data_IF_337224112494
#
_entry.id   IF_337224112494
#
_cell.length_a   1.000
_cell.length_b   1.000
_cell.length_c   1.000
_cell.angle_alpha   90.00
_cell.angle_beta   90.00
_cell.angle_gamma   90.00
#
_symmetry.space_group_name_H-M   'P 1'
#
loop_
_entity.id
_entity.type
_entity.pdbx_description
1 polymer ?
#
# COMPACT_ATOMS: atom_id res chain seq x y z
N UNK A 1 18.32 35.01 -30.05
CA UNK A 1 17.09 34.50 -30.01
C UNK A 1 16.65 32.93 -29.75
N UNK A 2 17.78 32.02 -29.92
CA UNK A 2 17.89 30.44 -29.73
C UNK A 2 17.79 30.35 -28.34
N UNK A 3 18.62 31.23 -27.52
CA UNK A 3 18.77 31.19 -25.99
C UNK A 3 17.47 31.33 -25.30
N UNK A 4 16.70 32.13 -25.86
CA UNK A 4 15.56 32.89 -25.16
C UNK A 4 14.58 31.87 -25.35
N UNK A 5 14.33 30.91 -26.35
CA UNK A 5 13.26 29.80 -26.74
C UNK A 5 13.72 28.45 -26.46
N UNK A 6 15.18 28.15 -25.81
CA UNK A 6 15.69 27.05 -24.96
C UNK A 6 15.28 27.15 -23.68
N UNK A 7 15.46 28.08 -22.84
CA UNK A 7 15.17 28.51 -21.88
C UNK A 7 13.64 28.51 -21.52
N UNK A 8 12.53 29.26 -22.33
CA UNK A 8 11.42 29.02 -22.22
C UNK A 8 11.03 27.38 -22.26
N UNK A 9 11.64 26.81 -23.25
CA UNK A 9 11.35 25.53 -23.52
C UNK A 9 11.58 24.62 -21.74
N UNK A 10 12.76 24.67 -21.38
CA UNK A 10 13.40 24.26 -19.96
C UNK A 10 12.10 24.46 -19.10
N UNK A 11 11.75 25.71 -18.90
CA UNK A 11 11.00 26.19 -17.82
C UNK A 11 9.24 25.37 -17.61
N UNK A 12 8.80 25.21 -19.39
CA UNK A 12 7.79 24.48 -19.68
C UNK A 12 7.60 23.47 -19.05
N UNK A 13 9.05 22.33 -19.63
CA UNK A 13 9.08 20.98 -19.28
C UNK A 13 9.59 20.77 -17.60
N UNK A 14 10.22 22.02 -16.78
CA UNK A 14 9.98 21.81 -15.81
C UNK A 14 8.71 21.78 -14.56
N UNK A 15 7.66 22.84 -15.26
CA UNK A 15 6.84 22.96 -14.14
C UNK A 15 5.48 22.00 -15.07
N UNK A 16 5.97 21.48 -16.27
CA UNK A 16 4.70 20.39 -16.50
C UNK A 16 5.07 18.92 -16.08
N UNK A 17 6.36 18.65 -15.74
CA UNK A 17 6.50 17.55 -14.47
C UNK A 17 5.96 17.73 -13.06
N UNK A 18 6.81 18.72 -12.66
CA UNK A 18 6.06 19.36 -11.39
C UNK A 18 4.66 18.86 -11.25
N UNK A 19 3.75 19.71 -12.03
CA UNK A 19 2.39 19.31 -12.02
C UNK A 19 1.41 17.64 -11.91
N UNK A 20 2.36 17.43 -12.92
CA UNK A 20 2.04 15.82 -12.79
C UNK A 20 2.34 14.83 -11.69
N UNK A 21 3.63 15.08 -11.80
CA UNK A 21 4.38 14.60 -10.37
C UNK A 21 3.39 14.30 -8.81
N UNK A 22 2.51 15.85 -9.12
CA UNK A 22 1.73 16.40 -7.65
C UNK A 22 0.77 15.87 -7.67
N UNK A 23 0.08 16.00 -9.21
CA UNK A 23 -1.36 15.09 -9.48
C UNK A 23 -1.51 13.77 -9.01
N UNK A 24 -0.44 13.11 -9.40
CA UNK A 24 0.20 11.77 -8.97
C UNK A 24 0.13 11.75 -7.52
N UNK A 25 0.70 12.05 -6.18
CA UNK A 25 0.48 12.47 -5.23
C UNK A 25 -0.70 12.38 -4.60
N UNK A 26 -1.77 13.61 -5.03
CA UNK A 26 -2.64 13.88 -4.67
C UNK A 26 -3.77 13.12 -4.89
N UNK A 27 -3.44 11.97 -5.95
CA UNK A 27 -4.61 10.97 -6.26
C UNK A 27 -4.27 9.93 -5.56
N UNK A 28 -2.80 9.47 -5.41
CA UNK A 28 -2.78 8.45 -4.72
C UNK A 28 -3.63 8.52 -3.15
N UNK A 29 -2.69 9.96 -2.60
CA UNK A 29 -3.12 10.28 -1.02
C UNK A 29 -4.70 10.92 -0.88
N UNK A 30 -4.79 11.41 -1.75
CA UNK A 30 -6.67 11.33 -1.67
C UNK A 30 -7.59 11.10 -2.13
N UNK A 31 -7.90 9.87 -2.93
CA UNK A 31 -8.38 9.07 -3.68
C UNK A 31 -8.24 7.69 -3.71
N UNK A 32 -6.92 6.79 -3.55
CA UNK A 32 -6.78 5.74 -3.01
C UNK A 32 -6.46 4.96 -2.40
N UNK A 33 -5.78 5.56 -1.07
CA UNK A 33 -4.90 5.77 0.31
C UNK A 33 -6.46 6.40 0.94
N UNK A 34 -7.43 5.99 2.01
CA UNK A 34 -8.51 6.20 2.65
C UNK A 34 -8.16 5.94 4.03
N UNK A 35 -6.65 5.66 4.44
CA UNK A 35 -5.84 6.07 5.77
C UNK A 35 -5.15 7.14 5.60
N UNK A 36 -4.74 7.84 6.53
CA UNK A 36 -3.63 8.83 6.78
C UNK A 36 -2.30 8.65 7.41
N UNK A 37 -2.74 7.55 8.98
CA UNK A 37 -1.32 6.83 9.73
C UNK A 37 -0.91 6.20 9.39
N UNK A 38 0.52 5.67 9.13
CA UNK A 38 1.10 4.70 9.46
C UNK A 38 1.43 4.54 10.31
N UNK A 39 1.36 3.18 10.78
CA UNK A 39 2.36 2.60 12.09
C UNK A 39 3.26 1.61 11.72
N UNK A 40 4.59 1.52 11.42
CA UNK A 40 5.40 0.39 11.31
C UNK A 40 5.98 -0.35 12.47
N UNK A 41 5.65 -1.86 12.52
CA UNK A 41 5.74 -2.95 13.88
C UNK A 41 7.15 -3.41 13.95
N UNK A 42 8.08 -3.41 14.93
CA UNK A 42 9.72 -4.27 15.47
C UNK A 42 9.00 -5.59 15.26
N UNK A 43 7.95 -5.88 16.04
CA UNK A 43 8.08 -7.30 16.61
C UNK A 43 6.90 -8.51 16.16
N UNK A 44 6.11 -7.41 15.31
CA UNK A 44 4.89 -8.32 14.59
C UNK A 44 3.79 -8.43 15.66
N UNK A 45 3.62 -7.33 16.35
CA UNK A 45 2.67 -7.40 17.42
C UNK A 45 2.26 -6.17 17.44
N UNK A 46 1.02 -6.01 17.69
CA UNK A 46 0.30 -4.92 18.26
C UNK A 46 0.33 -4.67 20.13
N UNK A 47 1.04 -3.92 20.64
CA UNK A 47 1.22 -3.84 21.88
C UNK A 47 -0.27 -3.12 22.54
N UNK A 48 -0.42 -3.84 23.71
CA UNK A 48 -1.74 -2.96 24.28
C UNK A 48 -2.11 -1.16 24.36
N UNK A 49 -1.11 -0.65 24.55
CA UNK A 49 -0.54 0.73 24.62
C UNK A 49 -0.68 1.54 23.27
N UNK A 50 -0.37 0.45 21.74
CA UNK A 50 -0.66 1.24 20.89
C UNK A 50 -2.19 0.97 20.48
N UNK A 51 -2.83 -0.10 20.62
CA UNK A 51 -4.28 -0.91 20.50
C UNK A 51 -5.10 0.12 21.15
N UNK A 52 -4.57 0.75 22.72
CA UNK A 52 -5.66 1.62 24.02
C UNK A 52 -5.31 2.94 22.71
N UNK A 53 -4.66 3.71 22.29
CA UNK A 53 -3.88 4.92 21.82
C UNK A 53 -5.22 5.05 19.85
N UNK A 54 -5.12 3.67 19.62
CA UNK A 54 -5.52 3.44 18.08
C UNK A 54 -6.78 3.28 18.28
N UNK A 55 -7.94 2.68 19.43
CA UNK A 55 -8.86 2.45 19.89
C UNK A 55 -9.76 4.33 20.39
N UNK A 56 -8.96 4.87 21.06
CA UNK A 56 -9.52 6.01 21.37
C UNK A 56 -9.65 7.06 20.05
N UNK A 57 -10.59 7.83 20.88
CA UNK A 57 -11.28 8.92 19.99
C UNK A 57 -10.64 10.03 18.71
N UNK A 58 -9.23 9.45 18.96
CA UNK A 58 -8.27 9.90 17.98
C UNK A 58 -8.52 9.35 16.38
N UNK A 59 -8.96 8.23 16.37
CA UNK A 59 -9.08 7.27 15.16
C UNK A 59 -10.87 6.74 14.88
N UNK A 60 -10.57 7.10 13.64
CA UNK A 60 -12.13 6.48 13.17
C UNK A 60 -12.35 5.03 12.68
N UNK A 61 -10.80 4.32 12.85
CA UNK A 61 -10.47 2.57 12.43
C UNK A 61 -8.79 2.55 12.22
N UNK A 62 -8.63 1.50 12.50
CA UNK A 62 -7.24 0.96 12.07
C UNK A 62 -7.38 -0.69 11.33
N UNK A 63 -6.42 -1.13 10.82
CA UNK A 63 -6.18 -2.45 10.29
C UNK A 63 -5.03 -2.79 10.30
N UNK A 64 -4.37 -3.65 11.07
CA UNK A 64 -2.64 -4.33 10.70
C UNK A 64 -2.72 -4.80 8.97
N UNK A 65 -1.79 -4.58 8.68
CA UNK A 65 -1.27 -5.19 7.56
C UNK A 65 0.23 -5.84 7.58
N UNK A 66 0.48 -7.24 7.28
CA UNK A 66 1.58 -7.39 6.70
C UNK A 66 1.98 -6.91 5.22
N UNK A 67 3.25 -6.26 5.43
CA UNK A 67 4.10 -5.97 4.07
C UNK A 67 5.60 -6.45 3.63
N UNK A 68 5.18 -7.21 3.17
CA UNK A 68 7.18 -8.29 2.48
C UNK A 68 7.34 -7.47 1.28
N UNK A 69 8.46 -6.77 1.35
CA UNK A 69 9.25 -6.83 -0.08
C UNK A 69 9.39 -7.97 -0.78
N UNK A 70 9.20 -8.24 -2.26
CA UNK A 70 9.21 -9.40 -3.00
C UNK A 70 9.47 -8.92 -4.61
N UNK A 71 10.18 -9.91 -5.36
CA UNK A 71 10.05 -9.82 -6.67
C UNK A 71 8.38 -9.94 -7.25
N UNK A 72 8.03 -9.88 -7.72
CA UNK A 72 6.90 -9.97 -8.85
C UNK A 72 7.32 -10.82 -10.18
N UNK A 73 7.21 -11.91 -10.52
CA UNK A 73 7.78 -12.66 -11.59
C UNK A 73 6.89 -13.38 -12.36
N UNK A 74 6.63 -12.84 -13.54
CA UNK A 74 5.90 -13.76 -14.88
C UNK A 74 6.73 -14.34 -15.92
N UNK A 75 6.84 -15.47 -16.24
CA UNK A 75 7.48 -16.49 -16.89
C UNK A 75 8.79 -15.84 -16.69
N UNK A 76 10.02 -15.01 -17.73
CA UNK A 76 11.39 -14.33 -17.44
C UNK A 76 11.57 -13.27 -17.24
N UNK A 77 10.02 -12.37 -16.69
CA UNK A 77 9.94 -10.81 -16.21
C UNK A 77 10.29 -10.99 -15.10
N UNK A 78 10.84 -9.87 -14.45
CA UNK A 78 10.69 -9.83 -12.78
C UNK A 78 10.63 -8.05 -12.19
N UNK A 79 9.71 -7.80 -11.43
CA UNK A 79 9.41 -6.71 -10.95
C UNK A 79 9.55 -6.83 -9.52
N UNK A 80 10.30 -5.79 -8.95
CA UNK A 80 10.30 -5.29 -7.48
C UNK A 80 8.88 -4.81 -7.00
N UNK A 81 8.31 -5.33 -6.01
CA UNK A 81 7.26 -5.08 -5.30
C UNK A 81 7.08 -5.64 -3.77
N UNK A 82 6.04 -5.44 -3.77
CA UNK A 82 5.52 -5.32 -2.46
C UNK A 82 4.30 -6.32 -2.22
N UNK A 83 4.33 -7.36 -1.26
CA UNK A 83 3.25 -8.41 -1.33
C UNK A 83 2.26 -7.79 0.00
N UNK A 84 1.74 -7.24 0.26
CA UNK A 84 0.41 -7.03 1.11
C UNK A 84 -0.94 -7.89 1.98
N UNK A 85 -0.88 -8.34 3.25
CA UNK A 85 -2.02 -8.84 3.28
C UNK A 85 -2.65 -8.49 4.47
N UNK A 86 -3.83 -7.90 4.46
CA UNK A 86 -4.60 -7.34 5.44
C UNK A 86 -4.36 -8.58 6.34
N UNK A 87 -5.06 -7.94 8.13
CA UNK A 87 -5.28 -9.47 8.71
C UNK A 87 -6.88 -9.86 8.43
N UNK A 88 -7.69 -9.15 8.23
CA UNK A 88 -9.11 -9.64 7.24
C UNK A 88 -9.28 -8.93 6.40
N UNK A 89 -9.34 -10.39 5.22
CA UNK A 89 -9.61 -9.37 3.79
C UNK A 89 -10.86 -8.70 3.67
N UNK A 90 -11.91 -8.46 4.48
CA UNK A 90 -13.06 -7.43 4.47
C UNK A 90 -12.84 -6.29 5.05
N UNK A 91 -11.91 -6.15 5.41
CA UNK A 91 -11.22 -4.46 6.05
C UNK A 91 -10.32 -4.01 4.64
N UNK A 92 -9.66 -4.56 3.90
CA UNK A 92 -8.67 -3.68 2.85
C UNK A 92 -9.81 -2.97 2.13
N UNK A 93 -10.61 -2.77 1.72
CA UNK A 93 -11.53 -1.76 1.24
C UNK A 93 -11.71 -0.68 1.85
N UNK A 94 -12.03 -1.42 2.77
CA UNK A 94 -12.47 0.44 3.73
C UNK A 94 -11.10 1.11 4.18
N UNK A 95 -9.66 0.92 3.85
CA UNK A 95 -9.04 1.57 3.96
C UNK A 95 -7.66 1.89 2.92
N UNK A 96 -8.29 1.46 1.69
CA UNK A 96 -7.67 1.23 0.23
C UNK A 96 -8.70 1.02 -0.83
N UNK A 97 -8.75 2.54 -1.55
CA UNK A 97 -10.11 2.33 -2.45
C UNK A 97 -9.70 1.59 -3.79
N UNK A 98 -9.87 0.59 -3.75
CA UNK A 98 -9.40 -0.85 -4.63
C UNK A 98 -10.63 -1.07 -6.32
N UNK A 99 -9.91 -0.50 -7.51
CA UNK A 99 -11.05 0.66 -8.31
C UNK A 99 -10.58 -0.05 -9.67
N UNK A 100 -10.65 -0.49 -10.63
CA UNK A 100 -9.61 -0.28 -12.15
C UNK A 100 -10.20 0.86 -12.60
N UNK A 101 -8.82 1.41 -12.62
CA UNK A 101 -8.48 3.02 -13.30
C UNK A 101 -9.25 3.44 -14.47
N UNK A 102 -9.74 2.54 -15.63
CA UNK A 102 -10.32 2.76 -16.82
C UNK A 102 -12.08 3.24 -16.60
N UNK A 103 -12.45 2.59 -16.02
CA UNK A 103 -14.00 2.02 -16.06
C UNK A 103 -14.26 3.02 -14.29
N UNK A 104 -13.51 3.30 -13.42
CA UNK A 104 -13.98 3.41 -11.56
C UNK A 104 -14.53 2.20 -11.05
N UNK A 105 -15.11 1.75 -11.62
CA UNK A 105 -15.64 0.47 -11.04
C UNK A 105 -15.11 -0.45 -9.89
N UNK A 106 -15.24 -0.34 -8.64
CA UNK A 106 -14.92 -1.25 -7.25
C UNK A 106 -14.43 -2.41 -7.73
N UNK A 107 -13.49 -3.20 -7.21
CA UNK A 107 -12.57 -4.70 -7.40
C UNK A 107 -13.15 -5.11 -6.16
N UNK A 108 -13.83 -6.00 -5.69
CA UNK A 108 -14.06 -6.90 -4.86
C UNK A 108 -12.19 -7.05 -3.93
N UNK A 109 -12.25 -7.14 -2.80
CA UNK A 109 -11.19 -8.48 -2.44
C UNK A 109 -12.10 -8.96 -0.93
N UNK A 110 -11.71 -10.73 -0.96
CA UNK A 110 -12.40 -11.46 -0.46
C UNK A 110 -11.70 -12.72 0.13
N UNK A 111 -11.70 -13.53 0.44
CA UNK A 111 -11.30 -14.93 0.57
C UNK A 111 -10.80 -15.59 -0.74
N UNK A 112 -9.64 -15.91 -1.16
CA UNK A 112 -8.77 -16.25 -2.46
C UNK A 112 -8.87 -14.56 -3.13
N UNK A 113 -8.78 -14.14 -2.91
CA UNK A 113 -8.16 -12.70 -3.85
C UNK A 113 -7.13 -12.69 -4.03
N UNK A 114 -6.36 -12.56 -5.41
CA UNK A 114 -5.28 -11.79 -5.49
C UNK A 114 -5.43 -10.67 -6.77
N UNK A 115 -4.99 -9.98 -5.79
CA UNK A 115 -5.10 -8.39 -6.79
C UNK A 115 -3.63 -7.77 -7.00
N UNK A 116 -3.55 -7.06 -8.19
CA UNK A 116 -2.30 -7.02 -8.71
C UNK A 116 -2.20 -5.14 -8.91
N UNK A 117 -1.26 -4.25 -8.55
CA UNK A 117 -1.62 -3.09 -9.10
C UNK A 117 -1.31 -2.67 -10.59
N UNK A 118 -2.07 -1.56 -11.42
CA UNK A 118 -1.94 -1.90 -13.28
C UNK A 118 -0.22 -2.06 -13.59
N UNK A 119 0.61 -0.68 -13.09
CA UNK A 119 1.98 -0.69 -13.37
C UNK A 119 3.04 -2.38 -13.24
N UNK A 120 3.03 -2.71 -11.87
CA UNK A 120 3.41 -4.36 -12.56
C UNK A 120 2.48 -5.21 -13.18
N UNK A 121 1.44 -5.27 -13.48
CA UNK A 121 0.50 -5.86 -14.20
C UNK A 121 1.05 -5.64 -15.66
N UNK A 122 1.24 -4.68 -15.86
CA UNK A 122 1.40 -4.06 -17.40
C UNK A 122 3.00 -3.84 -17.40
N UNK A 123 4.00 -4.21 -16.87
CA UNK A 123 5.37 -4.66 -17.15
C UNK A 123 5.84 -6.33 -17.43
N UNK A 124 4.74 -6.80 -16.45
CA UNK A 124 5.14 -7.74 -16.19
C UNK A 124 3.91 -8.85 -17.60
N UNK A 125 2.84 -8.17 -18.00
CA UNK A 125 2.13 -8.20 -19.55
C UNK A 125 1.34 -9.37 -18.20
N UNK A 126 0.80 -9.27 -17.28
CA UNK A 126 -0.44 -9.78 -17.02
C UNK A 126 -1.34 -9.76 -16.75
N UNK A 127 -2.57 -10.18 -17.02
CA UNK A 127 -4.13 -9.96 -17.13
C UNK A 127 -4.99 -10.51 -15.66
N UNK A 128 -5.97 -10.43 -15.56
CA UNK A 128 -6.80 -11.30 -14.68
C UNK A 128 -7.03 -12.38 -15.06
N UNK A 129 -6.73 -13.78 -14.48
CA UNK A 129 -6.48 -14.87 -14.79
C UNK A 129 -5.49 -15.37 -15.35
N UNK A 130 -4.15 -14.50 -15.26
CA UNK A 130 -2.59 -14.94 -15.43
C UNK A 130 -2.30 -15.47 -14.18
N UNK A 131 -1.06 -15.73 -13.99
CA UNK A 131 -0.79 -15.50 -13.07
C UNK A 131 1.09 -14.94 -12.70
N UNK A 132 0.97 -14.85 -11.05
CA UNK A 132 2.22 -13.62 -10.54
C UNK A 132 2.71 -15.27 -9.53
N UNK A 133 4.00 -15.02 -9.66
CA UNK A 133 5.07 -16.00 -9.05
C UNK A 133 5.60 -15.10 -7.69
N UNK A 134 5.69 -15.57 -7.12
CA UNK A 134 6.31 -14.74 -6.16
C UNK A 134 7.44 -16.06 -5.20
N UNK A 135 8.38 -15.74 -4.32
CA UNK A 135 9.15 -16.38 -3.71
C UNK A 135 9.18 -16.47 -2.16
N UNK A 136 8.96 -17.49 -1.06
CA UNK A 136 8.80 -17.78 0.26
C UNK A 136 9.93 -17.51 0.68
N UNK A 137 9.89 -17.47 2.32
CA UNK A 137 11.29 -17.65 2.62
C UNK A 137 12.07 -18.98 2.76
N UNK A 138 11.56 -19.86 2.72
CA UNK A 138 12.41 -21.00 2.28
C UNK A 138 12.85 -21.11 0.83
N UNK A 139 12.79 -20.12 0.03
CA UNK A 139 12.93 -20.03 -1.43
C UNK A 139 12.50 -21.16 -2.37
N UNK A 140 11.16 -20.96 -1.82
CA UNK A 140 10.13 -22.17 -2.97
C UNK A 140 9.12 -20.97 -3.77
N UNK A 141 9.21 -21.30 -4.81
CA UNK A 141 8.18 -20.45 -5.84
C UNK A 141 6.57 -21.38 -5.38
N UNK A 142 6.05 -19.82 -6.03
CA UNK A 142 4.60 -20.26 -5.52
C UNK A 142 3.74 -19.49 -6.48
N UNK A 143 2.99 -19.56 -6.97
CA UNK A 143 2.23 -18.75 -7.97
C UNK A 143 0.94 -19.20 -7.81
N UNK A 144 0.31 -17.38 -8.10
CA UNK A 144 -0.80 -17.27 -7.61
C UNK A 144 -1.60 -16.30 -8.64
N UNK A 145 -2.71 -16.84 -8.81
CA UNK A 145 -4.00 -16.45 -9.89
C UNK A 145 -4.47 -14.92 -9.56
N UNK A 146 -4.39 -13.89 -10.53
CA UNK A 146 -4.97 -12.75 -10.12
C UNK A 146 -6.03 -12.95 -10.77
N UNK A 147 -6.84 -11.86 -9.69
CA UNK A 147 -8.48 -12.03 -9.75
C UNK A 147 -9.06 -10.56 -10.37
N UNK A 148 -7.70 -9.73 -9.66
CA UNK A 148 -8.39 -8.31 -10.42
C UNK A 148 -6.85 -7.55 -10.08
N UNK A 149 -6.74 -5.91 -11.34
CA UNK A 149 -6.08 -5.25 -11.35
C UNK A 149 -6.08 -4.07 -10.95
N UNK A 150 -5.52 -3.37 -10.16
CA UNK A 150 -6.10 -1.91 -9.27
C UNK A 150 -5.48 -0.91 -9.69
N UNK A 151 -6.23 0.29 -9.46
CA UNK A 151 -5.19 1.55 -10.05
C UNK A 151 -4.92 1.51 -8.71
N UNK A 152 -3.50 2.33 -8.56
CA UNK A 152 -2.39 2.61 -7.48
C UNK A 152 -1.31 3.60 -8.34
N UNK A 153 -0.90 4.23 -7.63
CA UNK A 153 0.15 5.22 -8.39
C UNK A 153 1.72 5.31 -7.40
N UNK A 154 1.71 4.91 -6.39
CA UNK A 154 3.29 5.02 -5.25
C UNK A 154 2.98 3.43 -4.66
N UNK A 155 4.21 3.24 -5.49
CA UNK A 155 4.41 1.65 -4.93
C UNK A 155 3.71 0.56 -5.97
N UNK A 156 4.10 -0.43 -6.08
CA UNK A 156 3.68 -1.74 -6.24
C UNK A 156 3.52 -2.88 -5.37
N UNK A 157 2.05 -3.42 -5.76
CA UNK A 157 1.48 -4.24 -4.86
C UNK A 157 1.17 -5.30 -5.51
N UNK A 158 1.14 -6.66 -4.58
CA UNK A 158 0.61 -7.56 -4.75
C UNK A 158 -0.74 -7.91 -3.32
N UNK A 159 -1.86 -7.49 -3.90
CA UNK A 159 -2.86 -7.85 -2.26
C UNK A 159 -2.67 -9.29 -2.33
N UNK A 160 -2.62 -10.02 -1.59
CA UNK A 160 -3.36 -11.52 -1.21
C UNK A 160 -3.82 -11.32 0.23
N UNK A 161 -5.25 -12.32 0.11
CA UNK A 161 -6.31 -12.80 1.28
C UNK A 161 -5.31 -13.38 1.72
N UNK A 162 -5.68 -13.16 3.47
CA UNK A 162 -4.73 -13.63 4.34
C UNK A 162 -4.86 -15.59 4.08
N UNK A 163 -5.77 -16.00 4.19
CA UNK A 163 -6.05 -17.25 4.07
C UNK A 163 -5.29 -17.77 2.56
N UNK A 164 -5.36 -17.76 1.98
CA UNK A 164 -4.84 -18.18 0.66
C UNK A 164 -3.15 -17.83 0.76
N UNK A 165 -2.63 -16.49 1.33
CA UNK A 165 -1.46 -16.30 2.03
C UNK A 165 -0.68 -17.11 2.36
N UNK A 166 -1.30 -17.67 4.01
CA UNK A 166 -1.22 -18.91 4.60
C UNK A 166 -0.93 -19.91 3.95
N UNK A 167 -1.98 -21.06 3.25
CA UNK A 167 -1.87 -21.81 2.91
C UNK A 167 -0.78 -22.06 1.37
N UNK A 168 -0.89 -21.11 0.71
CA UNK A 168 0.40 -21.30 -0.53
C UNK A 168 1.76 -20.84 -0.34
N UNK A 169 1.85 -20.08 0.75
CA UNK A 169 3.07 -19.63 0.94
C UNK A 169 3.81 -20.72 2.09
N UNK A 170 2.51 -21.41 2.85
CA UNK A 170 2.76 -22.00 4.12
C UNK A 170 3.96 -21.40 5.47
N UNK A 171 3.48 -20.21 5.36
CA UNK A 171 4.20 -18.64 6.06
C UNK A 171 2.68 -18.29 6.54
N UNK A 172 3.09 -18.01 8.11
CA UNK A 172 1.75 -17.60 9.00
C UNK A 172 1.61 -15.85 8.63
N UNK A 173 0.67 -15.16 9.17
CA UNK A 173 0.15 -13.79 8.83
C UNK A 173 1.18 -13.24 10.08
N UNK A 174 2.24 -12.46 10.11
CA UNK A 174 3.07 -11.56 10.48
C UNK A 174 2.66 -9.85 10.68
N UNK A 175 1.73 -9.69 11.47
CA UNK A 175 1.85 -7.99 10.80
C UNK A 175 3.23 -7.17 11.19
N UNK A 176 3.39 -6.42 10.04
CA UNK A 176 4.11 -5.05 10.45
C UNK A 176 4.27 -3.43 9.96
N UNK A 177 3.33 -3.92 9.78
CA UNK A 177 2.25 -1.89 9.65
C UNK A 177 0.89 -2.18 9.98
N UNK A 178 0.75 -1.04 10.80
CA UNK A 178 -1.03 -0.64 10.93
C UNK A 178 -1.42 0.49 9.84
N UNK A 179 -2.16 0.37 9.27
CA UNK A 179 -3.05 1.89 8.66
C UNK A 179 -4.37 2.32 9.13
N UNK A 180 -4.46 3.21 9.54
CA UNK A 180 -5.38 3.66 10.49
C UNK A 180 -5.86 5.28 9.90
N UNK A 181 -7.32 5.82 9.96
CA UNK A 181 -8.06 6.74 9.75
C UNK A 181 -7.49 7.74 11.44
N UNK A 182 -6.75 8.70 11.01
CA UNK A 182 -6.99 10.27 12.05
C UNK A 182 -8.12 10.76 11.75
N UNK A 183 -8.77 11.51 12.85
CA UNK A 183 -10.24 12.15 12.72
C UNK A 183 -9.40 13.60 13.10
N UNK A 184 -8.44 13.98 13.93
CA UNK A 184 -7.60 14.99 14.19
C UNK A 184 -6.97 15.99 12.75
N UNK A 185 -7.54 16.93 12.73
CA UNK A 185 -7.27 17.43 12.10
C UNK A 185 -6.08 18.45 12.28
N UNK A 186 -5.54 19.14 13.75
CA UNK A 186 -4.50 19.90 13.74
C UNK A 186 -3.54 19.68 13.27
N UNK A 187 -2.41 19.96 13.06
CA UNK A 187 -1.24 19.35 12.89
C UNK A 187 -0.16 19.18 13.83
N UNK A 188 -0.36 20.28 15.23
CA UNK A 188 0.44 19.82 16.44
C UNK A 188 -0.16 18.54 17.09
N UNK A 189 -1.51 18.20 17.19
CA UNK A 189 -2.40 17.38 17.70
C UNK A 189 -1.86 16.00 16.84
N UNK A 190 -1.66 16.33 15.34
CA UNK A 190 -1.86 14.79 15.03
C UNK A 190 0.16 14.44 15.56
N UNK A 191 0.96 14.97 15.08
CA UNK A 191 2.63 15.27 15.56
C UNK A 191 2.60 14.59 17.00
N UNK A 192 1.59 15.30 18.08
CA UNK A 192 1.63 14.89 19.23
C UNK A 192 1.16 12.92 19.43
N UNK A 193 0.34 13.09 18.33
CA UNK A 193 -0.67 11.52 18.30
C UNK A 193 0.36 10.11 17.69
N UNK A 194 1.18 10.98 16.79
CA UNK A 194 2.20 10.16 16.56
C UNK A 194 3.41 9.89 17.40
N UNK A 195 3.85 10.99 17.83
CA UNK A 195 5.18 10.79 19.32
C UNK A 195 4.66 10.08 20.15
N UNK A 196 3.20 10.11 20.60
CA UNK A 196 2.59 8.89 21.85
C UNK A 196 2.78 7.52 21.20
N UNK A 197 2.43 6.86 19.82
CA UNK A 197 2.50 5.51 19.34
C UNK A 197 3.96 5.39 18.85
N UNK A 198 4.64 6.22 18.39
CA UNK A 198 6.16 6.17 18.45
C UNK A 198 6.86 5.33 19.85
N UNK A 199 6.08 5.52 21.36
CA UNK A 199 6.55 5.65 22.52
C UNK A 199 6.61 3.67 23.14
N UNK A 200 5.30 3.76 22.22
CA UNK A 200 4.90 1.99 22.67
C UNK A 200 5.99 1.50 22.05
N UNK A 201 5.52 0.34 22.90
CA UNK A 201 6.81 -0.93 22.65
C UNK A 201 6.33 -1.87 21.83
N UNK A 202 7.12 -2.34 21.06
CA UNK A 202 6.98 -2.70 19.45
C UNK A 202 6.56 -1.82 18.20
N UNK A 203 6.80 -0.59 18.65
CA UNK A 203 6.55 0.39 17.84
C UNK A 203 8.11 1.06 17.04
N UNK A 204 8.34 0.72 15.68
CA UNK A 204 9.20 0.94 15.41
C UNK A 204 9.67 2.75 14.68
N UNK A 205 8.49 3.33 13.94
CA UNK A 205 7.90 4.69 13.57
C UNK A 205 6.28 4.63 13.44
N UNK A 206 6.03 5.69 13.61
CA UNK A 206 4.32 6.28 13.40
C UNK A 206 4.59 7.65 12.67
N UNK A 207 3.97 7.91 12.05
CA UNK A 207 3.52 9.23 11.16
C UNK A 207 2.56 9.28 10.07
N UNK A 208 2.43 10.36 9.64
CA UNK A 208 0.95 10.68 8.46
C UNK A 208 1.38 10.47 6.97
N UNK A 209 0.62 9.78 6.34
CA UNK A 209 1.12 9.27 4.60
C UNK A 209 1.43 10.79 4.02
N UNK A 210 0.95 12.19 4.85
CA UNK A 210 1.37 13.35 3.92
C UNK A 210 2.89 14.06 4.30
N UNK A 211 3.44 13.45 5.36
CA UNK A 211 4.41 13.84 5.87
C UNK A 211 5.71 12.76 5.16
N UNK A 212 5.41 11.89 4.07
CA UNK A 212 6.24 10.65 3.23
C UNK A 212 6.55 10.82 1.94
#
# INVERSE_FOLDING_TARGET
IVGIAGATGLLLTGFGIKDSVSGIVEKQYSEIYLYDTIVSLKDNEVSDGAREILDGDSFDGWMTVMKKSTDLMAGDASYSGYVLVPENAEDLGTYINLRDRKTGESVEFTEGSVLVTEKPAGLLGVDVGGTITIENESGRRVDFTVTGIVENYVYHYLYISPELYESEMNEPFEPSEIDAVCVETNGEAREAIAAQLQEQEGVATAGFTEDT
#
